data_IF_477512804140
#
_entry.id   IF_477512804140
#
_cell.length_a   1.000
_cell.length_b   1.000
_cell.length_c   1.000
_cell.angle_alpha   90.00
_cell.angle_beta   90.00
_cell.angle_gamma   90.00
#
_symmetry.space_group_name_H-M   'P 1'
#
loop_
_entity.id
_entity.type
_entity.pdbx_description
1 polymer ?
#
# COMPACT_ATOMS: atom_id res chain seq x y z
N UNK A 1 -4.09 22.16 0.88
CA UNK A 1 -3.58 21.32 -0.23
C UNK A 1 -2.88 20.16 0.21
N UNK A 2 -3.16 19.00 -0.20
CA UNK A 2 -2.73 17.47 -0.28
C UNK A 2 -2.83 16.23 -0.83
N UNK A 3 -1.88 15.38 -0.83
CA UNK A 3 -1.91 14.45 -2.09
C UNK A 3 -3.30 13.29 -1.16
N UNK A 4 -3.85 13.24 -2.43
CA UNK A 4 -5.12 12.43 -2.53
C UNK A 4 -5.36 11.16 -3.33
N UNK A 5 -4.77 11.52 -4.45
CA UNK A 5 -4.79 10.21 -5.04
C UNK A 5 -3.53 9.74 -5.38
N UNK A 6 -2.92 8.95 -5.06
CA UNK A 6 -1.46 8.11 -5.59
C UNK A 6 -1.37 6.65 -6.25
N UNK A 7 -0.54 6.87 -7.60
CA UNK A 7 -0.66 5.50 -8.25
C UNK A 7 0.34 5.20 -8.59
N UNK A 8 1.14 4.04 -8.02
CA UNK A 8 2.19 3.48 -8.29
C UNK A 8 2.39 2.50 -8.92
N UNK A 9 1.43 1.98 -9.63
CA UNK A 9 0.82 0.77 -10.44
C UNK A 9 1.96 0.44 -11.37
N UNK A 10 2.34 -0.76 -11.81
CA UNK A 10 3.01 -0.83 -12.77
C UNK A 10 4.74 -0.57 -13.01
N UNK A 11 5.02 -0.17 -11.10
CA UNK A 11 6.41 0.49 -11.61
C UNK A 11 7.62 -0.53 -11.36
N UNK A 12 8.69 -0.21 -11.55
CA UNK A 12 9.65 -0.86 -11.23
C UNK A 12 10.09 -0.91 -9.81
N UNK A 13 9.40 -0.46 -8.79
CA UNK A 13 9.43 -0.56 -7.23
C UNK A 13 9.73 -1.89 -7.19
N UNK A 14 10.51 -2.58 -6.10
CA UNK A 14 10.84 -3.65 -5.52
C UNK A 14 11.29 -3.78 -3.90
N UNK A 15 10.71 -4.93 -3.44
CA UNK A 15 10.89 -4.78 -1.83
C UNK A 15 10.22 -4.95 -1.25
N UNK A 16 10.50 -4.84 0.18
CA UNK A 16 9.35 -4.01 1.17
C UNK A 16 7.91 -2.41 0.87
N UNK A 17 7.37 -2.39 0.77
CA UNK A 17 6.34 -1.23 0.44
C UNK A 17 6.91 -0.42 1.67
N UNK A 18 6.69 1.04 1.24
CA UNK A 18 7.42 1.76 2.30
C UNK A 18 6.40 2.77 2.95
N UNK A 19 6.28 1.88 4.44
CA UNK A 19 5.75 2.75 5.80
C UNK A 19 5.23 4.33 5.14
N UNK A 20 6.25 4.93 5.45
CA UNK A 20 6.05 6.12 4.94
C UNK A 20 4.90 6.68 3.71
N UNK A 21 4.86 6.02 3.10
CA UNK A 21 3.38 6.69 2.27
C UNK A 21 2.00 6.35 3.03
N UNK A 22 2.02 5.64 3.50
CA UNK A 22 1.25 6.10 5.23
C UNK A 22 1.19 7.05 5.85
N UNK A 23 2.25 7.58 5.74
CA UNK A 23 1.67 9.13 6.24
C UNK A 23 1.06 10.10 5.75
N UNK A 24 0.29 9.79 4.32
CA UNK A 24 -0.20 10.28 3.47
C UNK A 24 -1.86 10.53 3.86
N UNK A 25 -1.97 10.93 5.19
CA UNK A 25 -3.57 10.22 5.98
C UNK A 25 -4.75 11.33 4.89
N UNK A 26 -4.48 12.11 3.78
CA UNK A 26 -5.10 12.87 2.94
C UNK A 26 -6.18 11.84 1.59
N UNK A 27 -4.99 10.40 1.53
CA UNK A 27 -4.98 9.77 0.66
C UNK A 27 -6.78 9.11 0.48
N UNK A 28 -7.33 9.00 -0.56
CA UNK A 28 -8.89 8.58 -0.96
C UNK A 28 -8.50 7.43 -1.64
N UNK A 29 -7.11 7.43 -2.81
CA UNK A 29 -7.29 6.50 -3.97
C UNK A 29 -5.47 6.36 -3.48
N UNK A 30 -5.36 5.27 -3.99
CA UNK A 30 -3.92 4.30 -3.58
C UNK A 30 -4.32 2.84 -4.58
N UNK A 31 -3.07 3.50 -5.18
CA UNK A 31 -2.66 1.98 -6.25
C UNK A 31 -1.74 1.62 -6.40
N UNK A 32 -1.10 0.43 -5.66
CA UNK A 32 0.05 -0.51 -5.77
C UNK A 32 0.04 -1.63 -7.02
N UNK A 33 -1.06 -1.32 -8.00
CA UNK A 33 -1.46 -2.88 -8.84
C UNK A 33 -0.25 -3.06 -9.17
N UNK A 34 0.04 -4.38 -10.07
CA UNK A 34 1.15 -4.79 -10.80
C UNK A 34 2.84 -4.23 -10.57
N UNK A 35 2.73 -4.09 -9.04
CA UNK A 35 4.26 -4.15 -8.46
C UNK A 35 4.80 -4.89 -7.88
N UNK A 36 6.38 -5.01 -7.95
CA UNK A 36 6.88 -5.94 -7.08
C UNK A 36 7.39 -5.89 -5.51
N UNK A 37 6.36 -4.72 -5.28
CA UNK A 37 6.03 -4.58 -3.72
C UNK A 37 5.82 -6.01 -2.69
N UNK A 38 6.52 -6.81 -1.85
CA UNK A 38 6.37 -7.28 -0.69
C UNK A 38 5.52 -6.81 0.63
N UNK A 39 4.18 -7.32 0.74
CA UNK A 39 3.43 -6.43 1.40
C UNK A 39 2.81 -7.61 2.81
N UNK A 40 3.90 -7.10 4.09
CA UNK A 40 3.35 -7.96 4.97
C UNK A 40 2.52 -7.35 5.96
N UNK A 41 2.09 -7.90 7.04
CA UNK A 41 1.12 -7.64 7.91
C UNK A 41 1.01 -6.36 8.94
N UNK A 42 2.39 -6.12 8.77
CA UNK A 42 2.70 -4.67 10.04
C UNK A 42 2.17 -3.84 8.48
N UNK A 43 2.27 -3.70 7.19
CA UNK A 43 2.06 -2.64 6.36
C UNK A 43 0.56 -2.41 6.12
N UNK A 44 -0.12 -3.90 6.28
CA UNK A 44 -1.51 -3.72 6.60
C UNK A 44 -2.15 -2.90 7.28
N UNK A 45 -1.72 -3.65 8.73
CA UNK A 45 -2.17 -2.89 9.89
C UNK A 45 -1.76 -1.35 9.93
N UNK A 46 -1.08 -1.24 9.51
CA UNK A 46 -0.91 0.63 9.14
C UNK A 46 -1.01 1.27 8.53
N UNK A 47 -1.82 0.56 7.39
CA UNK A 47 -2.92 1.35 6.36
C UNK A 47 -3.57 1.52 6.57
N UNK A 48 -4.80 0.48 7.49
CA UNK A 48 -5.61 0.58 7.83
C UNK A 48 -5.73 1.18 9.26
N UNK A 49 -5.21 1.39 10.05
CA UNK A 49 -4.63 2.79 11.39
C UNK A 49 -4.65 3.98 10.42
N UNK A 50 -3.82 4.49 9.57
CA UNK A 50 -3.57 5.82 9.06
C UNK A 50 -4.64 6.09 8.01
N UNK A 51 -4.58 5.56 6.83
CA UNK A 51 -5.02 6.01 6.06
C UNK A 51 -7.02 5.95 6.17
N UNK A 52 -7.45 6.94 7.11
CA UNK A 52 -9.06 6.42 7.70
C UNK A 52 -10.02 7.37 6.32
N UNK A 53 -9.21 7.71 5.17
CA UNK A 53 -9.86 8.90 4.26
C UNK A 53 -10.02 8.05 3.08
N UNK A 54 -9.40 6.74 2.60
CA UNK A 54 -9.12 5.87 1.53
C UNK A 54 -10.64 5.06 1.76
N UNK A 55 -10.58 5.05 0.27
CA UNK A 55 -12.18 4.61 -0.71
C UNK A 55 -11.46 4.00 -1.67
N UNK A 56 -10.53 4.20 -2.14
CA UNK A 56 -10.03 3.32 -3.38
C UNK A 56 -8.62 2.71 -3.35
N UNK A 57 -8.87 1.25 -2.66
CA UNK A 57 -7.34 0.76 -2.43
C UNK A 57 -7.44 -0.59 -3.91
N UNK A 58 -6.44 -0.56 -4.50
CA UNK A 58 -6.02 -1.60 -5.45
C UNK A 58 -4.36 -1.86 -5.22
N UNK A 59 -4.53 -3.59 -4.33
CA UNK A 59 -3.24 -4.37 -4.34
C UNK A 59 -3.66 -5.35 -5.45
N UNK A 60 -3.77 -5.13 -6.65
CA UNK A 60 -3.72 -6.73 -7.28
C UNK A 60 -2.63 -6.92 -7.98
N UNK A 61 -2.20 -8.23 -8.27
CA UNK A 61 -0.59 -8.83 -8.60
C UNK A 61 0.52 -8.03 -7.65
N UNK A 62 0.58 -7.51 -6.31
CA UNK A 62 1.64 -7.52 -5.70
C UNK A 62 1.71 -9.24 -4.64
N UNK A 63 3.01 -8.88 -4.09
CA UNK A 63 3.21 -10.09 -3.28
C UNK A 63 2.75 -9.84 -2.24
N UNK A 64 2.00 -10.03 -1.29
CA UNK A 64 1.43 -10.20 0.03
C UNK A 64 1.99 -11.50 0.71
N UNK A 65 2.59 -11.58 1.70
CA UNK A 65 3.75 -12.68 2.13
C UNK A 65 2.46 -13.04 2.90
N UNK A 66 2.12 -14.36 3.34
CA UNK A 66 1.68 -15.19 4.19
C UNK A 66 2.77 -15.55 5.12
N UNK A 67 2.98 -14.96 5.95
CA UNK A 67 3.74 -16.23 6.73
C UNK A 67 2.41 -17.13 7.37
N UNK A 68 3.02 -18.17 6.39
CA UNK A 68 1.78 -19.31 7.25
C UNK A 68 2.75 -19.95 8.25
N UNK A 69 1.97 -19.24 9.22
CA UNK A 69 2.47 -20.26 10.95
C UNK A 69 3.05 -21.62 10.55
N UNK A 70 4.43 -21.63 10.76
CA UNK A 70 5.10 -23.30 11.39
C UNK A 70 3.87 -23.68 12.69
#
# INVERSE_FOLDING_TARGET
MGLERLNLSHSSFSGPAPTKLLQLTKLVSLDLSYSSFSIDESFLRLLAQNLRNLRELDMSWVNISSEIPR
#
